data_IF_164492508928
#
_entry.id   IF_164492508928
#
_cell.length_a   1.000
_cell.length_b   1.000
_cell.length_c   1.000
_cell.angle_alpha   90.00
_cell.angle_beta   90.00
_cell.angle_gamma   90.00
#
_symmetry.space_group_name_H-M   'P 1'
#
loop_
_entity.id
_entity.type
_entity.pdbx_description
1 polymer ?
#
# COMPACT_ATOMS: atom_id res chain seq x y z
N UNK A 1 -47.99 43.52 -1.46
CA UNK A 1 -46.47 44.00 -0.57
C UNK A 1 -45.72 42.82 -0.84
N UNK A 2 -44.08 43.24 -1.38
CA UNK A 2 -42.91 42.52 -1.53
C UNK A 2 -42.57 41.35 -2.32
N UNK A 3 -42.55 41.38 -3.20
CA UNK A 3 -41.32 41.26 -3.69
C UNK A 3 -40.50 40.21 -4.31
N UNK A 4 -40.40 39.39 -5.55
CA UNK A 4 -39.25 39.04 -5.65
C UNK A 4 -38.29 37.99 -4.97
N UNK A 5 -37.47 36.80 -5.52
CA UNK A 5 -36.76 37.01 -6.88
C UNK A 5 -36.60 35.20 -7.50
N UNK A 6 -36.74 34.53 -8.48
CA UNK A 6 -36.48 34.65 -9.27
C UNK A 6 -35.73 33.40 -9.37
N UNK A 7 -35.85 32.23 -10.39
CA UNK A 7 -35.13 31.43 -10.90
C UNK A 7 -34.12 30.66 -11.10
N UNK A 8 -33.63 29.65 -11.67
CA UNK A 8 -33.55 28.66 -12.46
C UNK A 8 -32.86 27.48 -12.12
N UNK A 9 -33.93 26.49 -11.99
CA UNK A 9 -34.32 25.44 -13.10
C UNK A 9 -32.44 24.69 -13.18
N UNK A 10 -31.80 23.83 -12.50
CA UNK A 10 -30.79 22.56 -13.39
C UNK A 10 -31.60 20.95 -12.37
N UNK A 11 -32.71 20.14 -12.73
CA UNK A 11 -33.71 19.77 -13.84
C UNK A 11 -32.34 18.44 -14.21
N UNK A 12 -32.87 17.30 -13.80
CA UNK A 12 -32.80 16.41 -14.53
C UNK A 12 -32.01 14.95 -14.44
N UNK A 13 -31.53 13.73 -14.82
CA UNK A 13 -32.73 12.85 -14.95
C UNK A 13 -31.75 11.74 -14.60
N UNK A 14 -32.24 11.17 -13.87
CA UNK A 14 -33.53 9.93 -13.84
C UNK A 14 -32.85 8.66 -14.41
N UNK A 15 -32.90 7.33 -13.67
CA UNK A 15 -33.30 6.27 -13.93
C UNK A 15 -32.17 5.23 -14.47
N UNK A 16 -31.96 4.08 -13.07
CA UNK A 16 -32.29 3.50 -12.67
C UNK A 16 -33.47 2.37 -13.74
N UNK A 17 -32.92 1.71 -14.78
CA UNK A 17 -33.66 0.36 -15.03
C UNK A 17 -32.67 -0.53 -15.92
N UNK A 18 -32.38 -2.08 -15.17
CA UNK A 18 -31.65 -2.35 -16.04
C UNK A 18 -31.65 -3.85 -15.47
N UNK A 19 -32.41 -4.31 -15.05
CA UNK A 19 -32.46 -5.76 -14.32
C UNK A 19 -33.19 -6.20 -15.18
N UNK A 20 -32.68 -7.21 -16.24
CA UNK A 20 -32.81 -8.40 -16.89
C UNK A 20 -32.24 -8.94 -18.22
N UNK A 21 -32.16 -9.85 -17.88
CA UNK A 21 -31.21 -10.51 -19.53
C UNK A 21 -30.07 -10.73 -18.95
N UNK A 22 -29.46 -12.01 -18.61
CA UNK A 22 -27.96 -12.14 -18.68
C UNK A 22 -27.74 -13.44 -17.27
N UNK A 23 -28.67 -14.12 -17.09
CA UNK A 23 -28.63 -15.76 -16.88
C UNK A 23 -27.97 -16.86 -17.48
N UNK A 24 -26.57 -16.49 -17.76
CA UNK A 24 -26.50 -17.76 -18.38
C UNK A 24 -24.73 -17.45 -19.38
N UNK A 25 -23.93 -17.15 -18.08
CA UNK A 25 -22.71 -17.48 -17.63
C UNK A 25 -22.20 -17.40 -16.47
N UNK A 26 -21.56 -18.52 -16.27
CA UNK A 26 -20.98 -19.00 -14.90
C UNK A 26 -19.62 -18.56 -15.20
N UNK A 27 -20.05 -17.07 -14.43
CA UNK A 27 -18.53 -16.22 -14.04
C UNK A 27 -18.32 -16.31 -12.50
N UNK A 28 -17.58 -17.18 -11.65
CA UNK A 28 -17.39 -16.91 -10.29
C UNK A 28 -16.70 -15.50 -10.43
N UNK A 29 -17.60 -14.43 -10.70
CA UNK A 29 -17.06 -12.91 -10.25
C UNK A 29 -16.13 -13.04 -9.35
N UNK A 30 -14.63 -13.28 -8.86
CA UNK A 30 -13.96 -13.33 -8.00
C UNK A 30 -14.16 -11.70 -7.36
N UNK A 31 -14.55 -11.58 -5.99
CA UNK A 31 -15.07 -10.07 -5.79
C UNK A 31 -13.11 -9.75 -5.61
N UNK A 32 -12.76 -8.97 -6.67
CA UNK A 32 -11.85 -8.90 -6.39
C UNK A 32 -11.87 -7.43 -4.97
N UNK A 33 -11.25 -7.45 -4.06
CA UNK A 33 -11.38 -7.11 -2.88
C UNK A 33 -10.53 -6.02 -2.68
N UNK A 34 -10.58 -4.67 -3.75
CA UNK A 34 -9.46 -3.92 -3.67
C UNK A 34 -9.50 -3.02 -2.35
N UNK A 35 -8.61 -2.79 -1.40
CA UNK A 35 -8.37 -2.30 -0.83
C UNK A 35 -8.92 -0.39 -0.77
N UNK A 36 -9.56 0.16 -0.44
CA UNK A 36 -9.87 1.51 -0.71
C UNK A 36 -9.31 2.48 0.04
N UNK A 37 -8.27 3.06 -0.40
CA UNK A 37 -7.39 4.13 -0.30
C UNK A 37 -8.04 5.78 -0.15
N UNK A 38 -7.35 6.31 0.99
CA UNK A 38 -6.45 5.82 1.85
C UNK A 38 -6.90 4.87 3.50
N UNK A 39 -5.96 4.47 3.63
CA UNK A 39 -5.74 3.11 4.38
C UNK A 39 -5.26 3.80 5.73
N UNK A 40 -5.88 3.72 6.96
CA UNK A 40 -5.66 3.90 8.34
C UNK A 40 -5.55 2.60 8.80
N UNK A 41 -4.44 1.97 9.10
CA UNK A 41 -4.11 0.72 10.22
C UNK A 41 -3.02 1.57 11.07
N UNK A 42 -3.38 0.42 12.58
CA UNK A 42 -2.55 0.80 13.52
C UNK A 42 -1.35 -0.30 13.46
N UNK A 43 0.00 -0.13 13.51
CA UNK A 43 1.09 -1.32 13.38
C UNK A 43 1.05 -1.53 14.56
N UNK A 44 2.35 -2.91 14.35
CA UNK A 44 2.63 -3.62 15.52
C UNK A 44 3.26 -2.64 16.86
N UNK A 45 3.66 -1.94 16.64
CA UNK A 45 3.51 -0.63 17.66
C UNK A 45 2.57 0.26 18.36
N UNK A 46 1.64 0.15 18.02
CA UNK A 46 0.27 0.98 18.34
C UNK A 46 0.36 1.88 17.76
N UNK A 47 1.28 2.51 16.55
CA UNK A 47 0.99 3.57 16.17
C UNK A 47 -0.52 3.75 14.92
N UNK A 48 -0.35 4.23 14.59
CA UNK A 48 -1.53 5.09 13.17
C UNK A 48 -0.83 5.15 11.83
N UNK A 49 -0.56 4.30 11.21
CA UNK A 49 -0.03 4.82 9.82
C UNK A 49 -0.97 5.03 8.98
N UNK A 50 -1.01 5.99 8.06
CA UNK A 50 -2.25 6.18 6.61
C UNK A 50 -1.27 5.93 5.70
N UNK A 51 -2.07 4.84 4.84
CA UNK A 51 -1.30 5.02 3.46
C UNK A 51 -2.62 5.09 2.57
N UNK A 52 -1.64 6.23 1.94
CA UNK A 52 -2.87 7.19 1.10
C UNK A 52 -3.13 6.65 -0.21
N UNK A 53 -1.76 5.56 -1.06
CA UNK A 53 -1.87 4.40 -2.63
C UNK A 53 -1.14 3.59 -2.40
N UNK A 54 -1.74 2.51 -2.95
CA UNK A 54 -1.00 1.25 -3.31
C UNK A 54 0.74 1.83 -3.03
N UNK A 55 1.73 0.95 -2.05
CA UNK A 55 3.22 1.07 -2.21
C UNK A 55 3.41 0.53 -3.31
N UNK A 56 4.46 1.39 -3.85
CA UNK A 56 5.24 0.96 -5.58
C UNK A 56 6.34 1.10 -4.87
N UNK A 57 7.40 1.54 -3.70
CA UNK A 57 8.62 1.42 -3.42
C UNK A 57 9.07 0.72 -1.99
N UNK A 58 9.15 -0.45 -1.81
CA UNK A 58 9.53 -0.68 -0.60
C UNK A 58 11.21 -1.04 0.08
N UNK A 59 11.18 -0.64 1.52
CA UNK A 59 12.36 -0.71 1.37
C UNK A 59 12.25 -2.11 3.09
N UNK A 60 12.81 -2.69 2.83
CA UNK A 60 12.69 -4.14 3.76
C UNK A 60 13.99 -4.35 4.56
N UNK A 61 13.99 -4.30 6.23
CA UNK A 61 14.69 -3.68 7.03
C UNK A 61 15.13 -5.17 7.85
N UNK A 62 14.46 -6.45 7.40
CA UNK A 62 14.54 -7.89 8.13
C UNK A 62 13.94 -9.05 6.94
N UNK A 63 14.77 -9.86 6.87
CA UNK A 63 14.57 -11.16 6.35
C UNK A 63 13.20 -11.65 5.99
N UNK A 64 12.55 -11.86 7.02
CA UNK A 64 11.30 -12.20 7.30
C UNK A 64 10.12 -11.69 6.77
N UNK A 65 10.49 -10.18 6.66
CA UNK A 65 9.28 -9.17 6.05
C UNK A 65 9.81 -9.40 4.19
N UNK A 66 11.06 -9.56 4.09
CA UNK A 66 11.98 -9.84 2.16
C UNK A 66 10.96 -11.05 1.93
N UNK A 67 11.13 -11.83 2.53
CA UNK A 67 10.32 -13.66 2.30
C UNK A 67 9.08 -13.43 2.11
N UNK A 68 8.47 -12.74 3.42
CA UNK A 68 6.78 -12.43 2.64
C UNK A 68 6.55 -11.83 1.80
N UNK A 69 7.30 -10.30 1.59
CA UNK A 69 7.39 -9.97 -0.05
C UNK A 69 7.02 -10.59 -0.87
N UNK A 70 8.58 -11.29 -0.87
CA UNK A 70 8.50 -12.87 -2.01
C UNK A 70 7.27 -14.15 -2.05
N UNK A 71 6.39 -14.48 -1.04
CA UNK A 71 5.17 -14.86 -0.86
C UNK A 71 4.09 -14.11 -1.85
N UNK A 72 4.44 -12.77 -1.13
CA UNK A 72 2.70 -12.41 -2.02
C UNK A 72 3.37 -12.00 -3.29
N UNK A 73 4.24 -12.24 -4.34
CA UNK A 73 4.74 -11.48 -5.59
C UNK A 73 5.32 -10.43 -5.56
N UNK A 74 5.83 -9.31 -4.52
CA UNK A 74 5.73 -8.27 -4.61
C UNK A 74 7.22 -7.78 -4.41
N UNK A 75 8.21 -8.34 -5.15
CA UNK A 75 9.80 -8.28 -4.92
C UNK A 75 10.09 -7.06 -5.61
N UNK A 76 9.36 -7.16 -6.81
CA UNK A 76 9.83 -6.12 -7.73
C UNK A 76 9.18 -4.96 -7.01
N UNK A 77 8.66 -4.54 -6.34
CA UNK A 77 8.85 -3.66 -5.26
C UNK A 77 9.46 -3.14 -4.51
N UNK A 78 10.37 -3.72 -3.66
CA UNK A 78 11.80 -3.74 -3.07
C UNK A 78 12.73 -2.45 -4.12
N UNK A 79 12.93 -1.88 -3.38
CA UNK A 79 14.14 -0.93 -4.05
C UNK A 79 15.51 -0.70 -3.10
N UNK A 80 15.51 -2.03 -2.03
CA UNK A 80 16.08 -1.62 -0.62
C UNK A 80 16.32 -2.62 0.07
N UNK A 81 17.17 -2.88 0.84
CA UNK A 81 16.84 -4.39 1.51
C UNK A 81 18.28 -4.25 2.54
N UNK A 82 17.79 -4.73 4.18
CA UNK A 82 18.89 -5.20 5.25
C UNK A 82 20.07 -5.83 4.41
N UNK A 83 21.30 -6.20 5.24
CA UNK A 83 22.62 -6.34 4.51
C UNK A 83 22.18 -8.25 4.89
N UNK A 84 21.39 -8.73 5.55
CA UNK A 84 20.83 -10.52 6.14
C UNK A 84 20.09 -10.45 5.38
N UNK A 85 19.52 -10.05 3.86
CA UNK A 85 18.31 -10.22 3.11
C UNK A 85 19.37 -10.75 1.71
N UNK A 86 18.71 -12.24 2.04
CA UNK A 86 19.46 -12.71 1.17
C UNK A 86 18.45 -13.93 0.12
N UNK A 87 17.17 -14.09 0.35
CA UNK A 87 15.92 -14.72 -0.35
C UNK A 87 14.94 -13.99 -0.50
N UNK A 88 14.42 -14.10 -1.36
CA UNK A 88 15.15 -14.69 -2.58
C UNK A 88 16.67 -14.01 -3.63
N UNK A 89 17.28 -15.03 -4.14
CA UNK A 89 18.78 -14.61 -4.95
C UNK A 89 18.34 -13.56 -4.97
N UNK A 90 17.72 -13.24 -6.19
CA UNK A 90 17.68 -11.60 -6.53
C UNK A 90 17.34 -10.47 -5.91
N UNK A 91 17.05 -10.51 -4.37
CA UNK A 91 17.35 -9.28 -3.31
C UNK A 91 18.58 -9.17 -3.09
N UNK A 92 19.49 -10.24 -3.40
CA UNK A 92 20.91 -10.22 -3.18
C UNK A 92 21.78 -8.67 -4.01
N UNK A 93 20.88 -8.79 -5.16
CA UNK A 93 21.28 -7.64 -6.06
C UNK A 93 21.08 -5.69 -5.67
N UNK A 94 19.82 -6.43 -4.63
CA UNK A 94 19.13 -4.54 -4.20
C UNK A 94 20.37 -4.20 -3.35
N UNK A 95 20.21 -2.99 -3.22
CA UNK A 95 20.81 -2.05 -2.23
C UNK A 95 20.71 -2.37 -1.16
N UNK A 96 21.80 -2.27 -0.31
CA UNK A 96 21.82 -2.59 1.13
C UNK A 96 21.88 -1.04 2.00
N UNK A 97 21.24 -1.45 2.58
CA UNK A 97 20.83 0.11 3.98
C UNK A 97 21.07 -0.23 5.22
N UNK A 98 22.17 -1.72 5.41
CA UNK A 98 22.88 -1.52 7.26
C UNK A 98 22.69 -2.82 7.24
N UNK A 99 23.10 -2.83 8.19
CA UNK A 99 22.67 -4.44 9.58
C UNK A 99 21.25 -4.26 9.98
N UNK A 100 20.97 -5.12 10.76
CA UNK A 100 19.53 -5.37 11.37
C UNK A 100 19.34 -4.66 12.29
N UNK A 101 20.86 -4.21 13.25
CA UNK A 101 20.70 -2.93 14.47
C UNK A 101 21.40 -1.96 13.64
N UNK A 102 21.81 -1.47 12.97
CA UNK A 102 22.54 -0.67 12.36
C UNK A 102 22.26 0.39 10.92
N UNK A 103 21.11 0.02 10.89
CA UNK A 103 20.19 0.49 9.76
C UNK A 103 20.93 1.90 9.49
N UNK A 104 21.18 2.64 8.13
CA UNK A 104 21.44 3.68 7.80
C UNK A 104 20.29 4.20 7.13
N UNK A 105 19.95 5.24 8.63
CA UNK A 105 18.75 6.05 8.22
C UNK A 105 19.06 6.68 6.97
N UNK A 106 20.10 8.03 7.07
CA UNK A 106 20.20 8.60 5.83
C UNK A 106 20.18 7.83 4.51
N UNK A 107 20.76 6.51 4.49
CA UNK A 107 20.46 5.86 3.02
C UNK A 107 18.72 5.56 3.34
N UNK A 108 18.11 5.44 4.02
CA UNK A 108 16.38 5.05 3.83
C UNK A 108 16.23 5.97 3.24
N UNK A 109 15.89 7.04 3.64
CA UNK A 109 15.64 8.25 3.54
C UNK A 109 15.70 8.69 1.95
N UNK A 110 17.37 9.01 1.71
CA UNK A 110 17.50 8.98 0.25
C UNK A 110 16.98 8.24 -0.98
N UNK A 111 16.45 7.56 -0.40
CA UNK A 111 15.72 6.70 -1.56
C UNK A 111 14.09 7.27 -1.93
N UNK A 112 13.85 7.83 -0.99
CA UNK A 112 12.41 8.22 -0.67
C UNK A 112 11.17 6.98 -1.12
N UNK A 113 11.03 6.03 -0.34
CA UNK A 113 10.40 4.94 -0.55
C UNK A 113 9.12 5.44 0.38
N UNK A 114 8.08 4.47 -0.50
CA UNK A 114 6.62 4.90 0.27
C UNK A 114 6.27 4.21 1.35
N UNK A 115 6.79 2.71 1.49
CA UNK A 115 6.66 2.52 2.55
C UNK A 115 7.90 1.43 3.57
N UNK A 116 8.42 1.44 4.17
CA UNK A 116 9.31 0.76 5.37
C UNK A 116 8.94 -0.23 5.81
N UNK A 117 8.89 -1.47 6.03
CA UNK A 117 8.79 -2.54 6.68
C UNK A 117 10.30 -3.09 7.62
N UNK A 118 9.74 -2.81 8.84
CA UNK A 118 10.78 -2.87 9.66
C UNK A 118 10.21 -4.02 10.83
N UNK A 119 10.75 -4.35 11.99
CA UNK A 119 10.56 -5.26 12.62
C UNK A 119 10.80 -4.15 14.13
N UNK A 120 10.09 -5.18 14.96
CA UNK A 120 9.80 -4.34 16.60
C UNK A 120 10.94 -4.92 16.96
N UNK A 121 11.20 -3.92 18.36
CA UNK A 121 12.22 -3.99 19.67
C UNK A 121 13.24 -3.15 18.73
N UNK A 122 14.70 -3.57 18.06
CA UNK A 122 15.50 -3.48 17.60
C UNK A 122 15.61 -2.24 16.81
N UNK A 123 14.99 -2.11 15.83
CA UNK A 123 14.64 -1.62 14.80
C UNK A 123 13.57 0.25 15.39
N UNK A 124 12.77 -0.29 16.42
CA UNK A 124 11.94 1.07 16.81
C UNK A 124 12.33 2.66 16.62
N UNK A 125 13.75 2.47 16.34
CA UNK A 125 14.50 3.95 15.92
C UNK A 125 14.54 4.10 14.66
N UNK A 126 14.25 3.07 14.17
CA UNK A 126 14.12 3.75 12.68
C UNK A 126 12.67 3.96 11.91
N UNK A 127 12.01 3.42 12.32
CA UNK A 127 10.20 3.55 12.31
C UNK A 127 9.54 4.55 13.16
#
# INVERSE_FOLDING_TARGET
MRIMKKRRSRLRTFVAIGALVGTLFGGLSSILLAAEFPLRIVDGLGREVNISKPPETIVSLAPSNTEILFALGLVDKLVAVSQYCNYPPEVQNKPKVGGFSTINIEKVVSLEPDLVLATGGVQKKVV
#
